data_IF_708093925565
#
_entry.id   IF_708093925565
#
_cell.length_a   1.000
_cell.length_b   1.000
_cell.length_c   1.000
_cell.angle_alpha   90.00
_cell.angle_beta   90.00
_cell.angle_gamma   90.00
#
_symmetry.space_group_name_H-M   'P 1'
#
loop_
_entity.id
_entity.type
_entity.pdbx_description
1 polymer ?
#
# COMPACT_ATOMS: atom_id res chain seq x y z
N UNK A 1 -19.87 5.40 12.04
CA UNK A 1 -19.91 5.50 10.76
C UNK A 1 -19.03 5.26 10.07
N UNK A 2 -19.77 4.16 8.95
CA UNK A 2 -18.31 3.61 8.26
C UNK A 2 -18.12 4.31 6.83
N UNK A 3 -17.07 4.99 6.82
CA UNK A 3 -16.44 5.80 5.80
C UNK A 3 -16.44 4.85 4.97
N UNK A 4 -17.00 4.89 3.47
CA UNK A 4 -17.47 4.29 2.40
C UNK A 4 -15.55 4.54 1.91
N UNK A 5 -14.57 4.37 2.28
CA UNK A 5 -13.82 4.85 1.87
C UNK A 5 -13.55 4.01 0.28
N UNK A 6 -13.22 4.63 -0.71
CA UNK A 6 -12.94 4.45 -2.38
C UNK A 6 -12.26 3.25 -2.05
N UNK A 7 -12.02 2.04 -2.61
CA UNK A 7 -11.38 1.36 -2.18
C UNK A 7 -10.51 0.43 -3.59
N UNK A 8 -9.41 0.40 -3.75
CA UNK A 8 -8.41 0.40 -4.75
C UNK A 8 -7.55 -1.08 -4.72
N UNK A 9 -6.87 -1.97 -6.01
CA UNK A 9 -6.26 -2.44 -5.68
C UNK A 9 -4.76 -2.07 -5.81
N UNK A 10 -3.85 -2.55 -4.76
CA UNK A 10 -2.49 -2.48 -5.18
C UNK A 10 -1.83 -3.46 -5.80
N UNK A 11 -0.88 -3.53 -5.97
CA UNK A 11 0.15 -4.61 -6.66
C UNK A 11 1.74 -4.49 -6.81
N UNK A 12 2.19 -5.40 -6.20
CA UNK A 12 3.66 -5.39 -6.13
C UNK A 12 3.92 -6.46 -7.08
N UNK A 13 5.28 -6.51 -7.85
CA UNK A 13 5.61 -7.66 -8.71
C UNK A 13 6.68 -7.94 -8.16
N UNK A 14 7.17 -8.96 -7.37
CA UNK A 14 8.62 -9.74 -7.00
C UNK A 14 9.43 -10.25 -7.58
N UNK A 15 8.53 -10.73 -8.88
CA UNK A 15 9.70 -11.37 -9.99
C UNK A 15 8.45 -11.84 -10.78
N UNK A 16 8.99 -12.45 -12.20
CA UNK A 16 8.43 -12.68 -13.73
C UNK A 16 7.40 -13.34 -12.98
N UNK A 17 7.16 -13.90 -12.79
CA UNK A 17 6.14 -14.98 -12.18
C UNK A 17 5.20 -15.06 -11.02
N UNK A 18 5.87 -14.22 -10.05
CA UNK A 18 5.25 -13.83 -8.68
C UNK A 18 5.06 -12.54 -8.18
N UNK A 19 3.95 -11.95 -7.55
CA UNK A 19 3.42 -10.89 -6.69
C UNK A 19 2.69 -10.84 -6.29
N UNK A 20 2.02 -9.54 -4.96
CA UNK A 20 1.22 -9.19 -4.32
C UNK A 20 0.22 -8.83 -5.05
N UNK A 21 -1.56 -8.98 -4.89
CA UNK A 21 -2.53 -8.58 -4.80
C UNK A 21 -2.80 -8.11 -3.64
N UNK A 22 -3.39 -6.80 -3.61
CA UNK A 22 -4.07 -6.40 -1.82
C UNK A 22 -5.02 -5.19 -1.96
N UNK A 23 -6.63 -5.71 -1.68
CA UNK A 23 -7.43 -4.54 -1.33
C UNK A 23 -6.97 -3.22 -0.68
N UNK A 24 -7.00 -2.75 -1.25
CA UNK A 24 -6.28 -1.34 -0.09
C UNK A 24 -7.82 -0.38 -0.33
N UNK A 25 -7.45 0.61 1.06
CA UNK A 25 -7.80 2.24 1.08
C UNK A 25 -7.44 3.22 -0.29
N UNK A 26 -7.90 3.93 -0.41
CA UNK A 26 -6.91 5.72 -1.00
C UNK A 26 -5.40 5.28 0.01
N UNK A 27 -4.63 6.74 -0.73
CA UNK A 27 -3.60 6.88 0.24
C UNK A 27 -4.14 7.52 1.58
N UNK A 28 -3.21 7.23 2.84
CA UNK A 28 -3.79 8.06 3.90
C UNK A 28 -2.51 8.93 3.77
N UNK A 29 -1.98 8.60 3.25
CA UNK A 29 -0.25 9.83 3.36
C UNK A 29 0.06 9.17 1.88
N UNK A 30 0.80 10.41 1.45
CA UNK A 30 1.66 9.62 -0.10
C UNK A 30 2.27 11.42 -0.54
N UNK A 31 3.94 11.24 -0.63
CA UNK A 31 4.91 12.07 -0.88
C UNK A 31 5.91 11.64 -1.38
N UNK A 32 6.95 12.56 -1.71
CA UNK A 32 8.07 12.34 -1.97
C UNK A 32 9.28 12.64 -1.46
N UNK A 33 10.19 11.73 -0.77
CA UNK A 33 11.16 11.94 0.53
C UNK A 33 12.14 12.54 -1.10
N UNK A 34 13.43 13.13 -0.07
CA UNK A 34 14.68 13.63 -1.00
C UNK A 34 15.15 12.46 -1.43
N UNK A 35 14.97 10.85 -1.16
CA UNK A 35 15.37 9.95 -1.35
C UNK A 35 14.59 9.12 -2.27
N UNK A 36 13.04 9.01 -2.32
CA UNK A 36 12.09 7.88 -2.51
C UNK A 36 10.38 8.48 -2.39
N UNK A 37 9.83 7.69 -3.47
CA UNK A 37 8.18 8.00 -3.21
C UNK A 37 7.93 7.28 -2.19
N UNK A 38 7.01 7.34 -1.42
CA UNK A 38 6.53 6.85 0.39
C UNK A 38 5.02 6.97 -0.09
N UNK A 39 4.63 6.00 0.21
CA UNK A 39 2.75 5.94 0.67
C UNK A 39 2.60 4.79 1.52
N UNK A 40 1.45 5.66 2.21
CA UNK A 40 0.94 4.76 3.62
C UNK A 40 -0.47 4.97 3.05
N UNK A 41 -1.30 3.42 3.53
CA UNK A 41 -2.52 3.31 2.75
C UNK A 41 -2.77 1.83 4.27
N UNK A 42 -4.31 1.70 4.18
CA UNK A 42 -4.89 0.69 4.62
C UNK A 42 -5.36 -0.54 4.20
N UNK A 43 -5.32 -1.73 4.50
CA UNK A 43 -5.32 -3.35 4.26
C UNK A 43 -6.46 -3.90 5.47
N UNK A 44 -7.33 -4.55 4.81
CA UNK A 44 -8.17 -5.10 5.30
C UNK A 44 -7.01 -6.36 6.19
N UNK A 45 -6.52 -7.17 5.79
CA UNK A 45 -5.75 -8.35 6.01
C UNK A 45 -4.46 -7.73 7.28
N UNK A 46 -3.64 -6.83 6.98
CA UNK A 46 -2.18 -6.05 7.25
C UNK A 46 -2.12 -4.92 8.33
N UNK A 47 -3.87 -4.36 7.90
CA UNK A 47 -3.48 -3.05 8.51
C UNK A 47 -2.79 -2.15 8.10
N UNK A 48 -2.67 -0.91 8.00
CA UNK A 48 -1.65 0.34 8.02
C UNK A 48 -0.33 -0.36 7.49
N UNK A 49 -0.11 -0.12 6.04
CA UNK A 49 1.18 -0.90 5.27
C UNK A 49 1.75 0.51 5.26
N UNK A 50 3.07 0.31 5.25
CA UNK A 50 3.44 1.35 4.42
C UNK A 50 5.15 0.39 3.31
N UNK A 51 4.88 1.55 1.97
CA UNK A 51 5.59 1.34 0.55
C UNK A 51 6.71 2.52 0.60
N UNK A 52 7.33 2.09 -0.08
CA UNK A 52 8.79 2.74 -0.90
C UNK A 52 8.85 2.19 -2.01
N UNK A 53 8.78 3.43 -3.36
CA UNK A 53 8.77 3.20 -4.85
C UNK A 53 8.22 2.11 -5.12
N UNK A 54 6.68 2.20 -4.54
CA UNK A 54 5.66 0.83 -5.09
C UNK A 54 6.14 -1.07 -4.38
N UNK A 55 7.42 -0.86 -3.51
CA UNK A 55 7.27 -2.01 -3.25
C UNK A 55 6.94 -1.75 -1.61
N UNK A 56 6.32 -2.97 -1.27
CA UNK A 56 5.80 -3.08 0.50
C UNK A 56 6.93 -3.41 1.52
N UNK A 57 6.55 -2.53 2.09
CA UNK A 57 8.12 -2.49 3.23
C UNK A 57 7.90 -3.09 4.76
N UNK A 58 6.38 -3.19 5.11
CA UNK A 58 6.11 -3.49 6.26
C UNK A 58 4.98 -3.19 6.65
N UNK A 59 3.81 -3.85 7.56
CA UNK A 59 2.53 -3.74 7.93
C UNK A 59 2.69 -3.37 9.50
N UNK A 60 1.48 -3.47 10.08
CA UNK A 60 1.54 -3.21 11.69
C UNK A 60 0.74 -4.92 12.08
N UNK A 61 0.52 -5.96 10.84
CA UNK A 61 0.03 -7.40 11.36
C UNK A 61 1.30 -8.42 10.15
#
# INVERSE_FOLDING_TARGET
MDKAHSSRYVIERLNENYGYYLRASEAVEYGHTRFQEMEVFDTPMFGRMLRLDRVFMTSEK
#
